data_IF_725112265897
#
_entry.id   IF_725112265897
#
_cell.length_a   1.000
_cell.length_b   1.000
_cell.length_c   1.000
_cell.angle_alpha   90.00
_cell.angle_beta   90.00
_cell.angle_gamma   90.00
#
_symmetry.space_group_name_H-M   'P 1'
#
loop_
_entity.id
_entity.type
_entity.pdbx_description
1 polymer ?
#
# COMPACT_ATOMS: atom_id res chain seq x y z
N UNK A 1 23.43 5.13 -6.98
CA UNK A 1 23.65 5.68 -7.96
C UNK A 1 22.67 4.93 -8.75
N UNK A 2 22.41 3.12 -8.72
CA UNK A 2 21.02 3.20 -9.73
C UNK A 2 19.86 3.50 -9.41
N UNK A 3 19.61 3.68 -7.86
CA UNK A 3 18.24 4.63 -7.89
C UNK A 3 18.33 5.52 -8.57
N UNK A 4 19.08 6.43 -8.77
CA UNK A 4 19.10 7.61 -10.24
C UNK A 4 18.83 7.51 -10.98
N UNK A 5 18.89 6.40 -11.90
CA UNK A 5 18.81 6.17 -13.42
C UNK A 5 16.90 6.46 -13.66
N UNK A 6 16.53 6.32 -15.02
CA UNK A 6 15.69 6.68 -15.83
C UNK A 6 15.46 5.42 -16.47
N UNK A 7 15.19 4.49 -16.37
CA UNK A 7 15.18 3.14 -17.68
C UNK A 7 16.10 2.47 -17.07
N UNK A 8 16.82 2.13 -18.46
CA UNK A 8 17.98 0.85 -18.35
C UNK A 8 19.12 1.31 -17.42
N UNK A 9 19.81 0.50 -17.27
CA UNK A 9 21.38 0.83 -15.99
C UNK A 9 22.31 1.72 -17.16
N UNK A 10 22.29 1.65 -18.23
CA UNK A 10 23.17 3.04 -19.35
C UNK A 10 22.72 3.90 -19.27
N UNK A 11 21.47 4.72 -18.54
CA UNK A 11 21.25 5.95 -18.29
C UNK A 11 22.20 6.75 -17.24
N UNK A 12 22.67 5.92 -16.55
CA UNK A 12 23.34 6.35 -15.13
C UNK A 12 24.86 5.83 -15.14
N UNK A 13 24.95 4.72 -15.96
CA UNK A 13 26.88 4.29 -16.40
C UNK A 13 27.53 5.11 -17.05
N UNK A 14 27.19 5.66 -18.24
CA UNK A 14 28.22 6.59 -18.99
C UNK A 14 28.67 7.89 -18.18
N UNK A 15 27.69 8.44 -17.30
CA UNK A 15 27.64 9.48 -16.67
C UNK A 15 28.42 9.13 -14.75
N UNK A 16 28.59 8.00 -14.53
CA UNK A 16 29.57 7.95 -13.40
C UNK A 16 30.25 8.80 -13.53
N UNK A 17 31.57 8.87 -14.41
CA UNK A 17 32.64 9.94 -14.12
C UNK A 17 32.24 11.48 -13.74
N UNK A 18 31.18 11.53 -14.29
CA UNK A 18 30.66 13.30 -13.74
C UNK A 18 30.12 13.11 -12.88
N UNK A 19 29.60 12.12 -12.50
CA UNK A 19 28.64 11.98 -10.80
C UNK A 19 29.68 12.12 -9.73
N UNK A 20 30.77 11.12 -9.94
CA UNK A 20 32.05 11.24 -8.96
C UNK A 20 32.65 12.61 -8.97
N UNK A 21 32.71 13.45 -10.41
CA UNK A 21 33.12 14.82 -10.12
C UNK A 21 32.50 15.94 -9.71
N UNK A 22 31.05 15.72 -9.45
CA UNK A 22 30.36 16.52 -9.03
C UNK A 22 30.36 15.85 -6.95
N UNK A 23 30.54 15.15 -7.02
CA UNK A 23 31.25 14.92 -5.29
C UNK A 23 32.49 15.01 -5.28
N UNK A 24 32.93 15.58 -6.16
CA UNK A 24 34.49 15.76 -5.77
C UNK A 24 35.33 14.56 -4.96
N UNK A 25 34.86 13.43 -5.95
CA UNK A 25 35.44 11.59 -5.67
C UNK A 25 35.16 11.46 -4.40
N UNK A 26 33.57 11.91 -3.91
CA UNK A 26 33.33 11.27 -2.46
C UNK A 26 34.74 11.68 -1.13
N UNK A 27 35.33 13.31 -1.50
CA UNK A 27 36.35 14.07 -0.31
C UNK A 27 34.94 14.70 0.40
N UNK A 28 35.01 13.74 1.89
CA UNK A 28 33.80 14.59 2.55
C UNK A 28 34.19 15.94 3.21
N UNK A 29 35.75 16.44 3.54
CA UNK A 29 35.77 17.74 3.67
C UNK A 29 35.32 18.44 2.81
N UNK A 30 35.58 18.65 0.81
CA UNK A 30 34.98 19.24 0.07
C UNK A 30 33.71 19.19 -0.23
N UNK A 31 32.78 17.83 -0.24
CA UNK A 31 31.24 17.58 0.16
C UNK A 31 30.71 18.53 1.10
N UNK A 32 31.43 18.86 2.10
CA UNK A 32 30.43 19.76 3.29
C UNK A 32 30.63 21.58 2.94
N UNK A 33 31.37 21.49 2.48
CA UNK A 33 32.06 23.10 1.92
C UNK A 33 30.83 23.68 0.90
N UNK A 34 30.23 22.54 0.35
CA UNK A 34 28.65 22.96 -0.33
C UNK A 34 27.46 22.53 0.27
N UNK A 35 25.93 23.35 -0.29
CA UNK A 35 25.09 23.01 0.41
C UNK A 35 24.40 21.50 -0.64
N UNK A 36 23.50 21.01 0.03
CA UNK A 36 22.48 20.03 -0.43
C UNK A 36 22.37 20.89 -2.47
N UNK A 37 21.77 21.25 -2.06
CA UNK A 37 21.20 21.88 -3.20
C UNK A 37 21.69 22.12 -4.73
N UNK A 38 23.56 22.17 -4.22
CA UNK A 38 24.69 22.26 -5.27
C UNK A 38 24.35 21.07 -5.80
N UNK A 39 24.76 19.39 -5.38
CA UNK A 39 24.66 18.37 -5.47
C UNK A 39 22.64 17.86 -6.49
N UNK A 40 21.94 18.65 -5.84
CA UNK A 40 20.59 18.50 -6.37
C UNK A 40 20.46 18.72 -8.15
N UNK A 41 20.93 20.02 -7.99
CA UNK A 41 21.11 20.86 -9.60
C UNK A 41 21.94 19.69 -10.29
N UNK A 42 23.55 19.47 -9.71
CA UNK A 42 24.15 18.78 -10.72
C UNK A 42 23.83 17.60 -11.32
N UNK A 43 23.07 16.35 -10.12
CA UNK A 43 22.46 15.35 -10.60
C UNK A 43 21.67 15.40 -11.55
N UNK A 44 20.51 16.70 -11.32
CA UNK A 44 19.51 17.21 -12.43
C UNK A 44 20.05 17.11 -13.70
N UNK A 45 21.12 18.68 -13.58
CA UNK A 45 21.80 18.74 -15.14
C UNK A 45 22.30 17.31 -16.02
N UNK A 46 23.06 16.45 -14.75
CA UNK A 46 23.29 15.26 -15.18
C UNK A 46 21.85 14.19 -16.00
N UNK A 47 20.84 14.75 -15.77
CA UNK A 47 19.40 14.07 -16.08
C UNK A 47 19.75 12.79 -15.34
N UNK A 48 20.04 12.35 -14.02
CA UNK A 48 19.85 11.79 -13.36
C UNK A 48 19.04 12.12 -12.29
N UNK A 49 19.10 11.16 -11.33
CA UNK A 49 18.18 11.09 -10.29
C UNK A 49 16.86 10.59 -9.57
N UNK A 50 16.09 10.61 -8.66
CA UNK A 50 14.92 10.00 -8.44
C UNK A 50 13.80 11.19 -8.28
N UNK A 51 12.48 11.09 -8.51
CA UNK A 51 11.58 12.09 -7.56
C UNK A 51 11.98 12.49 -6.30
N UNK A 52 12.93 11.69 -5.06
CA UNK A 52 13.50 12.00 -3.97
C UNK A 52 14.45 12.54 -3.66
N UNK A 53 15.52 12.67 -4.79
CA UNK A 53 16.76 13.54 -5.14
C UNK A 53 16.70 14.74 -4.34
N UNK A 54 15.57 15.43 -4.24
CA UNK A 54 15.95 17.07 -3.78
C UNK A 54 16.20 16.42 -2.04
N UNK A 55 15.41 15.67 -1.42
CA UNK A 55 14.86 15.22 -0.09
C UNK A 55 16.62 14.61 0.13
N UNK A 56 16.91 13.64 -0.42
CA UNK A 56 17.84 13.56 -0.54
C UNK A 56 19.57 14.17 -0.18
N UNK A 57 19.55 14.85 -1.51
CA UNK A 57 20.89 15.89 -1.10
C UNK A 57 20.60 17.12 -0.03
N UNK A 58 19.04 17.66 0.58
CA UNK A 58 19.19 18.06 1.99
C UNK A 58 19.50 17.31 2.57
N UNK A 59 19.64 16.07 2.87
CA UNK A 59 20.40 15.33 3.89
C UNK A 59 21.76 15.03 3.63
N UNK A 60 22.41 15.27 2.79
CA UNK A 60 23.49 14.64 2.69
C UNK A 60 24.66 15.04 3.80
N UNK A 61 24.68 16.19 3.98
CA UNK A 61 25.79 17.31 5.14
C UNK A 61 25.20 16.76 6.58
N UNK A 62 23.76 16.23 6.81
CA UNK A 62 23.65 16.07 8.37
C UNK A 62 24.20 14.50 8.52
N UNK A 63 24.04 13.75 7.12
CA UNK A 63 24.52 12.18 7.28
C UNK A 63 25.74 11.61 7.12
N UNK A 64 26.47 13.19 6.28
CA UNK A 64 28.09 12.98 6.31
C UNK A 64 28.65 13.23 7.79
N UNK A 65 27.90 13.92 8.46
CA UNK A 65 28.56 14.58 10.32
C UNK A 65 28.27 12.99 11.15
N UNK A 66 26.92 12.66 10.34
CA UNK A 66 26.76 11.27 11.33
C UNK A 66 27.92 10.43 11.19
N UNK A 67 28.04 10.19 9.95
CA UNK A 67 29.18 9.31 9.67
C UNK A 67 30.48 9.15 10.29
N UNK A 68 31.03 10.68 9.94
CA UNK A 68 32.03 11.17 10.87
C UNK A 68 32.25 11.04 12.68
N UNK A 69 30.77 11.32 12.94
CA UNK A 69 31.02 10.89 14.30
C UNK A 69 30.83 9.46 14.73
N UNK A 70 30.11 8.69 13.97
CA UNK A 70 30.62 7.35 13.80
C UNK A 70 31.85 6.80 14.02
N UNK A 71 33.17 7.05 13.08
CA UNK A 71 33.97 7.10 12.93
C UNK A 71 35.13 7.22 14.18
N UNK A 72 34.72 8.62 14.68
CA UNK A 72 35.03 9.10 16.13
C UNK A 72 34.79 8.39 17.25
N UNK A 73 33.54 7.25 17.17
CA UNK A 73 33.18 6.47 18.06
C UNK A 73 33.88 5.36 17.77
N UNK A 74 34.20 4.81 17.05
CA UNK A 74 34.39 3.39 16.70
C UNK A 74 35.70 3.34 15.87
N UNK A 75 36.45 4.13 15.81
CA UNK A 75 37.79 4.21 15.03
C UNK A 75 37.73 4.40 13.18
N UNK A 76 36.20 3.74 12.84
CA UNK A 76 36.25 3.46 11.47
C UNK A 76 34.71 3.30 11.21
N UNK A 77 33.80 3.01 9.68
CA UNK A 77 33.01 2.58 9.70
C UNK A 77 33.10 1.16 9.47
N UNK A 78 33.77 0.63 9.18
CA UNK A 78 33.87 -1.04 8.97
C UNK A 78 34.16 -1.65 10.60
N UNK A 79 34.80 -0.67 11.47
CA UNK A 79 34.37 -1.58 12.83
C UNK A 79 33.14 -1.24 13.20
N UNK A 80 32.83 -0.29 13.02
CA UNK A 80 31.27 -0.08 13.14
C UNK A 80 30.33 -1.48 12.91
N UNK A 81 30.11 -1.82 11.79
CA UNK A 81 29.16 -2.07 11.37
C UNK A 81 29.60 -3.74 11.82
N UNK A 82 30.82 -4.30 12.59
CA UNK A 82 31.35 -5.59 12.70
C UNK A 82 31.21 -5.41 14.55
N UNK A 83 30.85 -4.22 15.00
CA UNK A 83 30.83 -4.47 16.37
C UNK A 83 29.92 -4.94 17.10
N UNK A 84 28.62 -5.14 16.23
CA UNK A 84 27.21 -5.43 17.20
C UNK A 84 26.47 -6.25 16.13
N UNK A 85 25.62 -6.58 16.27
CA UNK A 85 24.57 -7.65 15.93
C UNK A 85 23.94 -7.10 14.41
N UNK A 86 23.88 -7.43 13.59
CA UNK A 86 23.21 -6.49 12.20
C UNK A 86 22.01 -5.44 12.77
N UNK A 87 21.01 -6.50 12.88
CA UNK A 87 19.85 -5.64 13.70
C UNK A 87 20.03 -4.67 14.63
N UNK A 88 20.85 -4.69 15.05
CA UNK A 88 21.26 -3.57 16.18
C UNK A 88 21.62 -2.36 15.53
N UNK A 89 22.93 -2.51 14.68
CA UNK A 89 23.31 -1.66 13.41
C UNK A 89 22.22 -0.44 13.04
N UNK A 90 21.32 -1.76 12.17
CA UNK A 90 20.23 -1.42 11.42
C UNK A 90 19.09 -0.43 12.21
N UNK A 91 19.25 -0.89 13.71
CA UNK A 91 18.10 0.07 14.14
C UNK A 91 18.51 1.17 15.20
N UNK A 92 20.15 1.13 15.05
CA UNK A 92 20.78 2.83 15.61
C UNK A 92 21.09 3.55 14.68
N UNK A 93 21.21 3.33 13.13
CA UNK A 93 21.01 3.95 11.58
C UNK A 93 19.94 4.43 11.22
N UNK A 94 18.55 3.87 11.31
CA UNK A 94 17.31 3.70 10.75
C UNK A 94 16.42 4.73 12.15
N UNK A 95 16.91 4.54 13.37
CA UNK A 95 16.05 5.22 14.19
C UNK A 95 16.71 5.88 15.61
N UNK A 96 17.75 5.22 16.13
CA UNK A 96 18.64 5.33 17.19
C UNK A 96 19.60 6.36 17.20
N UNK A 97 20.73 6.29 17.77
CA UNK A 97 21.83 7.62 18.09
C UNK A 97 22.20 7.72 17.13
N UNK A 98 23.04 7.14 16.06
CA UNK A 98 23.70 7.43 14.92
C UNK A 98 22.20 7.39 13.58
N UNK A 99 20.79 7.95 13.84
CA UNK A 99 20.25 7.65 13.26
C UNK A 99 20.50 8.81 11.90
N UNK A 100 20.44 8.34 10.79
CA UNK A 100 20.60 8.76 9.47
C UNK A 100 19.37 9.35 8.59
N UNK A 101 19.36 10.77 8.29
CA UNK A 101 18.37 11.59 7.84
C UNK A 101 17.94 10.58 6.35
N UNK A 102 17.00 10.30 6.40
CA UNK A 102 15.82 9.49 5.25
C UNK A 102 16.42 8.20 4.84
N UNK A 103 16.83 7.47 6.05
CA UNK A 103 17.24 6.37 5.98
C UNK A 103 16.68 5.52 6.41
N UNK A 104 15.63 4.45 5.94
CA UNK A 104 15.11 3.65 6.89
C UNK A 104 15.17 2.07 7.35
N UNK A 105 15.23 0.95 8.11
CA UNK A 105 15.81 0.08 8.32
C UNK A 105 15.75 -0.43 6.70
N UNK A 106 15.03 -0.97 5.81
CA UNK A 106 15.18 -1.19 4.68
C UNK A 106 16.64 -0.48 3.79
N UNK A 107 16.75 0.51 3.74
CA UNK A 107 18.15 1.09 3.67
C UNK A 107 19.25 0.72 4.56
N UNK A 108 18.97 0.66 5.61
CA UNK A 108 20.27 0.82 6.69
C UNK A 108 20.92 -0.80 6.33
N UNK A 109 19.42 -1.79 6.15
CA UNK A 109 19.61 -3.35 5.39
C UNK A 109 20.78 -3.56 4.20
N UNK A 110 20.52 -2.22 3.31
CA UNK A 110 21.29 -2.17 1.93
C UNK A 110 22.46 -1.72 2.57
N UNK A 111 22.39 -0.67 2.93
CA UNK A 111 24.04 -0.66 3.29
C UNK A 111 24.69 -1.41 3.82
N UNK A 112 24.09 -2.03 4.83
CA UNK A 112 24.91 -3.06 5.43
C UNK A 112 25.30 -4.39 4.23
N UNK A 113 24.52 -4.72 3.63
CA UNK A 113 24.72 -5.72 2.60
C UNK A 113 25.70 -4.88 1.42
N UNK A 114 25.74 -3.74 1.42
CA UNK A 114 27.25 -3.00 0.36
C UNK A 114 27.93 -3.19 0.82
N UNK A 115 28.48 -3.37 2.51
CA UNK A 115 29.65 -3.21 3.25
C UNK A 115 29.96 -5.01 3.22
N UNK A 116 29.38 -5.95 2.82
CA UNK A 116 29.65 -7.37 2.98
C UNK A 116 28.89 -7.73 3.97
N UNK A 117 28.19 -7.12 4.98
CA UNK A 117 27.59 -8.12 6.07
C UNK A 117 25.92 -8.98 5.54
N UNK A 118 26.26 -10.19 5.60
CA UNK A 118 24.93 -11.19 5.43
C UNK A 118 23.82 -10.09 6.03
N UNK A 119 22.80 -10.02 5.38
CA UNK A 119 21.49 -9.94 5.36
C UNK A 119 20.56 -9.91 4.33
N UNK A 120 19.27 -9.74 4.83
CA UNK A 120 18.38 -9.42 4.01
C UNK A 120 17.58 -7.96 3.86
N UNK A 121 17.10 -7.57 2.84
CA UNK A 121 15.88 -6.11 2.57
C UNK A 121 14.94 -6.06 2.65
N UNK A 122 14.60 -6.16 3.74
CA UNK A 122 12.74 -5.74 4.06
C UNK A 122 12.14 -4.88 2.99
N UNK A 123 12.05 -4.96 1.63
CA UNK A 123 11.87 -4.27 0.79
C UNK A 123 10.12 -4.27 0.62
N UNK A 124 9.43 -3.61 -0.47
CA UNK A 124 8.33 -3.42 -1.25
C UNK A 124 7.93 -4.82 -1.46
N UNK A 125 8.98 -5.58 -2.37
CA UNK A 125 9.06 -6.66 -3.07
C UNK A 125 9.11 -7.87 -2.27
N UNK A 126 9.79 -7.98 -0.67
CA UNK A 126 9.72 -9.09 -0.44
C UNK A 126 8.85 -9.47 0.66
N UNK A 127 8.51 -7.74 1.31
CA UNK A 127 7.21 -7.78 2.40
C UNK A 127 5.63 -8.22 1.08
N UNK A 128 5.80 -7.80 -0.27
CA UNK A 128 4.51 -8.76 -0.87
C UNK A 128 4.44 -9.89 -1.20
N UNK A 129 5.85 -10.74 -1.68
CA UNK A 129 5.54 -11.89 -1.66
C UNK A 129 5.55 -12.43 -0.55
N UNK A 130 6.23 -12.47 0.43
CA UNK A 130 5.63 -13.00 1.72
C UNK A 130 4.50 -12.94 2.71
N UNK A 131 3.42 -11.60 1.80
CA UNK A 131 2.50 -11.55 2.37
C UNK A 131 1.58 -12.80 2.44
N UNK A 132 0.24 -12.48 3.45
CA UNK A 132 -0.59 -13.08 2.81
C UNK A 132 -1.64 -13.98 1.32
N UNK A 133 -1.32 -13.05 0.99
CA UNK A 133 -2.29 -12.73 -0.62
C UNK A 133 -1.18 -13.68 -1.15
N UNK A 134 -0.05 -14.26 -1.32
CA UNK A 134 0.98 -14.71 -1.86
C UNK A 134 1.51 -15.88 -1.05
N UNK A 135 2.92 -15.63 -0.29
CA UNK A 135 3.47 -17.14 0.41
C UNK A 135 2.66 -17.56 1.65
N UNK A 136 2.39 -16.38 2.28
CA UNK A 136 1.32 -16.28 3.34
C UNK A 136 2.10 -16.60 4.35
N UNK A 137 3.54 -16.00 4.91
CA UNK A 137 4.18 -16.01 5.80
C UNK A 137 4.00 -15.22 6.53
N UNK A 138 3.22 -13.96 6.20
CA UNK A 138 2.45 -13.11 7.23
C UNK A 138 0.94 -13.11 6.80
N UNK A 139 -0.09 -12.62 7.89
CA UNK A 139 -1.80 -12.55 7.76
C UNK A 139 -2.02 -11.44 7.28
N UNK A 140 -0.93 -10.58 7.04
CA UNK A 140 -1.27 -8.84 6.84
C UNK A 140 -1.08 -9.15 5.49
N UNK A 141 -1.56 -7.93 4.16
CA UNK A 141 -1.36 -8.10 3.07
C UNK A 141 0.35 -8.15 2.52
N UNK A 142 1.54 -7.60 3.15
CA UNK A 142 2.40 -7.22 3.39
C UNK A 142 2.98 -7.49 4.43
N UNK A 143 3.95 -8.28 4.69
CA UNK A 143 4.51 -8.67 5.80
C UNK A 143 5.62 -7.82 6.49
N UNK A 144 5.70 -7.17 8.01
CA UNK A 144 7.05 -6.56 8.41
C UNK A 144 8.41 -7.05 8.54
N UNK A 145 8.71 -5.77 8.60
CA UNK A 145 10.61 -5.52 8.86
C UNK A 145 11.02 -7.43 9.00
N UNK A 146 10.39 -7.48 10.16
CA UNK A 146 10.39 -8.60 11.08
C UNK A 146 10.20 -10.29 10.98
N UNK A 147 9.09 -10.03 9.95
CA UNK A 147 8.66 -11.44 9.85
C UNK A 147 9.63 -12.03 8.22
N UNK A 148 9.55 -11.13 7.24
CA UNK A 148 10.98 -10.90 6.59
C UNK A 148 12.27 -11.38 6.80
N UNK A 149 12.43 -10.65 8.19
CA UNK A 149 14.05 -11.01 8.14
C UNK A 149 14.06 -12.86 8.57
N UNK A 150 12.69 -12.82 9.30
CA UNK A 150 13.15 -14.47 9.97
C UNK A 150 12.36 -15.18 8.91
N UNK A 151 11.81 -14.72 8.04
CA UNK A 151 11.92 -15.98 7.29
C UNK A 151 12.91 -16.29 5.95
N UNK A 152 13.98 -15.44 5.96
CA UNK A 152 14.77 -15.19 5.43
C UNK A 152 15.82 -16.35 5.86
N UNK A 153 15.70 -16.10 7.06
CA UNK A 153 17.20 -16.56 7.89
C UNK A 153 16.57 -18.08 7.83
N UNK A 154 15.15 -18.24 8.47
CA UNK A 154 14.60 -19.68 8.29
C UNK A 154 14.84 -20.65 6.87
N UNK A 155 14.94 -19.96 5.58
CA UNK A 155 15.47 -20.13 4.76
C UNK A 155 16.55 -20.43 4.54
N UNK A 156 17.66 -19.27 4.75
CA UNK A 156 18.76 -19.48 4.51
C UNK A 156 19.58 -20.98 5.77
N UNK A 157 18.73 -21.36 6.79
CA UNK A 157 19.32 -22.14 7.52
C UNK A 157 18.96 -23.56 6.63
N UNK A 158 17.94 -23.75 6.31
CA UNK A 158 17.30 -24.84 5.44
C UNK A 158 17.88 -24.88 3.84
N UNK A 159 18.22 -23.98 3.38
CA UNK A 159 18.97 -24.25 1.84
C UNK A 159 20.19 -23.62 2.00
N UNK A 160 21.06 -23.54 3.31
CA UNK A 160 22.43 -23.31 2.95
C UNK A 160 22.92 -22.00 2.44
N UNK A 161 22.16 -21.00 1.56
CA UNK A 161 22.64 -20.13 0.72
C UNK A 161 22.29 -18.73 1.81
N UNK A 162 22.83 -18.35 1.24
CA UNK A 162 22.98 -16.42 2.35
C UNK A 162 22.02 -16.16 2.53
N UNK A 163 21.25 -15.43 3.28
CA UNK A 163 20.33 -14.12 3.55
C UNK A 163 20.36 -13.14 2.45
N UNK A 164 21.67 -12.73 1.67
CA UNK A 164 21.70 -11.92 1.01
C UNK A 164 21.16 -12.78 -0.82
N UNK A 165 21.36 -14.14 -0.69
CA UNK A 165 21.15 -14.57 -1.88
C UNK A 165 19.78 -15.13 -2.30
N UNK A 166 19.19 -15.47 -0.85
CA UNK A 166 17.73 -15.78 -0.77
C UNK A 166 16.71 -13.58 -1.34
N UNK A 167 17.20 -13.23 -0.82
CA UNK A 167 16.50 -11.76 -1.06
C UNK A 167 16.97 -11.39 -2.26
N UNK A 168 17.92 -11.68 -2.95
CA UNK A 168 18.41 -11.29 -4.01
C UNK A 168 17.46 -12.27 -5.15
N UNK A 169 17.98 -13.32 -4.69
CA UNK A 169 16.85 -14.42 -5.96
C UNK A 169 14.77 -13.66 -6.02
N UNK A 170 14.32 -13.65 -4.74
CA UNK A 170 13.07 -13.25 -4.53
C UNK A 170 12.87 -11.81 -5.01
N UNK A 171 13.57 -10.70 -5.51
CA UNK A 171 13.91 -9.60 -5.20
C UNK A 171 13.97 -9.49 -6.82
N UNK A 172 14.99 -10.38 -7.54
CA UNK A 172 15.06 -10.58 -9.08
C UNK A 172 13.70 -11.21 -10.08
N UNK A 173 12.94 -12.03 -8.82
CA UNK A 173 12.16 -12.68 -9.37
C UNK A 173 10.66 -11.54 -9.02
N UNK A 174 10.61 -10.67 -8.53
CA UNK A 174 9.62 -9.61 -8.49
C UNK A 174 10.12 -8.27 -8.80
N UNK A 175 11.14 -8.20 -9.25
CA UNK A 175 11.41 -6.65 -9.94
C UNK A 175 11.35 -6.24 -11.16
N UNK A 176 10.38 -5.03 -11.56
CA UNK A 176 10.57 -4.55 -12.78
C UNK A 176 11.96 -4.25 -13.55
N UNK A 177 12.22 -5.13 -15.31
CA UNK A 177 12.76 -5.00 -15.36
C UNK A 177 14.42 -6.22 -15.35
N UNK A 178 13.90 -7.00 -14.14
CA UNK A 178 13.99 -8.24 -13.74
C UNK A 178 13.12 -9.48 -14.73
N UNK A 179 13.04 -10.29 -13.37
CA UNK A 179 12.09 -11.32 -13.70
C UNK A 179 10.59 -11.09 -13.86
N UNK A 180 10.54 -10.25 -13.51
CA UNK A 180 8.74 -9.22 -13.66
C UNK A 180 8.11 -10.36 -13.20
N UNK A 181 8.11 -11.80 -12.53
CA UNK A 181 7.03 -12.74 -12.46
C UNK A 181 6.17 -12.10 -11.35
N UNK A 182 6.57 -11.76 -10.27
CA UNK A 182 5.65 -11.78 -9.09
C UNK A 182 5.83 -10.24 -8.31
N UNK A 183 4.96 -9.21 -9.47
CA UNK A 183 4.87 -7.91 -9.61
C UNK A 183 3.80 -7.62 -8.73
N UNK A 184 3.31 -6.27 -8.84
CA UNK A 184 1.57 -6.00 -8.45
C UNK A 184 0.94 -6.64 -8.99
N UNK A 185 0.94 -6.81 -10.59
CA UNK A 185 0.24 -7.77 -11.68
C UNK A 185 1.24 -8.54 -11.95
N UNK A 186 1.10 -9.88 -11.21
CA UNK A 186 1.77 -11.21 -11.53
C UNK A 186 1.34 -11.82 -12.87
N UNK A 187 2.75 -12.63 -13.31
CA UNK A 187 2.63 -13.63 -14.23
C UNK A 187 2.44 -14.80 -13.99
N UNK A 188 0.96 -15.06 -13.10
CA UNK A 188 1.32 -16.67 -12.73
C UNK A 188 1.27 -17.49 -13.49
N UNK A 189 1.21 -17.67 -15.14
CA UNK A 189 1.33 -18.62 -15.71
C UNK A 189 2.60 -19.03 -15.64
N UNK A 190 3.84 -17.89 -15.50
CA UNK A 190 5.14 -18.23 -15.39
C UNK A 190 5.50 -18.55 -14.12
N UNK A 191 5.17 -18.40 -13.00
CA UNK A 191 5.52 -18.91 -11.90
C UNK A 191 5.97 -20.22 -11.49
N UNK A 192 6.91 -20.03 -11.20
CA UNK A 192 7.53 -21.42 -10.79
C UNK A 192 6.96 -22.33 -8.90
N UNK A 193 6.33 -20.87 -8.51
CA UNK A 193 6.30 -21.12 -7.20
C UNK A 193 4.39 -21.02 -7.28
N UNK A 194 3.99 -21.24 -8.30
CA UNK A 194 2.10 -20.71 -8.44
C UNK A 194 1.81 -21.91 -7.26
N UNK A 195 2.20 -23.24 -7.19
CA UNK A 195 1.35 -24.39 -6.52
C UNK A 195 0.98 -23.91 -5.31
N UNK A 196 2.19 -23.59 -4.25
CA UNK A 196 2.00 -22.85 -3.17
C UNK A 196 1.56 -21.44 -2.61
N UNK A 197 1.28 -20.74 -3.68
CA UNK A 197 1.20 -19.60 -3.63
C UNK A 197 -0.38 -19.05 -3.26
N UNK A 198 -0.64 -18.58 -2.42
CA UNK A 198 -2.19 -18.24 -1.94
C UNK A 198 -2.83 -17.52 -3.41
N UNK A 199 -1.85 -16.59 -4.16
CA UNK A 199 -2.80 -15.63 -4.60
C UNK A 199 -3.32 -16.78 -5.86
N UNK A 200 -2.99 -17.38 -6.60
CA UNK A 200 -4.09 -18.34 -7.60
C UNK A 200 -5.17 -19.08 -7.04
N UNK A 201 -5.11 -19.33 -5.52
CA UNK A 201 -6.00 -19.74 -5.04
C UNK A 201 -7.26 -19.33 -4.58
N UNK A 202 -6.66 -17.83 -4.08
CA UNK A 202 -7.61 -16.51 -3.86
C UNK A 202 -8.00 -15.84 -4.90
N UNK A 203 -7.48 -15.80 -6.44
CA UNK A 203 -7.83 -15.66 -7.53
C UNK A 203 -9.18 -16.71 -7.99
N UNK A 204 -8.86 -17.97 -8.12
CA UNK A 204 -9.65 -18.81 -8.59
C UNK A 204 -10.97 -18.81 -7.41
N UNK A 205 -10.71 -18.50 -6.29
CA UNK A 205 -11.98 -18.40 -5.05
C UNK A 205 -12.09 -17.43 -5.59
N UNK A 206 -11.87 -15.94 -5.91
CA UNK A 206 -12.35 -14.66 -6.23
C UNK A 206 -13.46 -14.73 -7.56
N UNK A 207 -12.26 -15.32 -8.63
CA UNK A 207 -13.38 -16.02 -9.78
C UNK A 207 -14.49 -16.59 -9.43
N UNK A 208 -14.40 -17.97 -9.12
CA UNK A 208 -15.57 -18.60 -8.28
C UNK A 208 -16.90 -17.59 -7.66
N UNK A 209 -16.30 -16.86 -7.27
CA UNK A 209 -16.89 -16.08 -6.04
C UNK A 209 -17.72 -15.49 -7.24
N UNK A 210 -16.96 -14.54 -8.05
CA UNK A 210 -17.50 -13.98 -9.01
C UNK A 210 -18.34 -14.76 -9.76
N UNK A 211 -18.45 -15.74 -10.07
CA UNK A 211 -19.08 -17.05 -11.27
C UNK A 211 -20.61 -17.33 -10.03
N UNK A 212 -20.24 -17.29 -8.71
CA UNK A 212 -21.70 -17.77 -8.04
C UNK A 212 -22.52 -16.45 -7.88
N UNK A 213 -21.77 -15.13 -7.57
CA UNK A 213 -22.64 -13.92 -7.12
C UNK A 213 -23.03 -13.60 -8.79
N UNK A 214 -22.31 -14.09 -10.24
CA UNK A 214 -23.40 -13.14 -11.53
C UNK A 214 -23.71 -14.19 -11.88
N UNK A 215 -23.97 -15.80 -10.89
CA UNK A 215 -25.03 -16.44 -10.84
C UNK A 215 -26.29 -16.43 -10.08
N UNK A 216 -25.68 -15.97 -9.20
CA UNK A 216 -26.44 -15.43 -7.50
C UNK A 216 -27.32 -14.07 -7.90
N UNK A 217 -26.62 -12.88 -8.95
CA UNK A 217 -27.10 -11.88 -9.49
C UNK A 217 -28.16 -12.49 -10.30
N UNK A 218 -27.69 -13.46 -11.76
CA UNK A 218 -28.41 -14.11 -12.42
C UNK A 218 -30.13 -14.32 -11.90
N UNK A 219 -29.97 -15.09 -10.95
CA UNK A 219 -30.77 -15.66 -10.15
C UNK A 219 -31.87 -14.38 -9.36
N UNK A 220 -31.12 -13.51 -8.71
CA UNK A 220 -31.50 -12.48 -8.11
C UNK A 220 -32.18 -11.49 -9.01
N UNK A 221 -31.45 -11.57 -10.04
CA UNK A 221 -32.03 -10.28 -10.93
C UNK A 221 -33.79 -11.17 -10.99
N UNK A 222 -34.31 -12.37 -10.64
CA UNK A 222 -35.61 -12.74 -10.33
C UNK A 222 -36.35 -12.19 -9.15
N UNK A 223 -35.32 -11.94 -7.58
CA UNK A 223 -35.75 -12.09 -6.65
C UNK A 223 -35.29 -10.87 -5.68
N UNK A 224 -33.62 -10.04 -5.98
CA UNK A 224 -33.45 -9.01 -5.14
C UNK A 224 -32.93 -7.75 -6.19
N UNK A 225 -33.48 -6.55 -5.82
CA UNK A 225 -33.72 -5.33 -6.44
C UNK A 225 -35.06 -4.60 -6.50
N UNK A 226 -36.11 -5.28 -5.21
CA UNK A 226 -37.52 -4.93 -5.48
C UNK A 226 -37.72 -3.52 -4.99
N UNK A 227 -37.25 -3.31 -3.86
CA UNK A 227 -37.02 -1.75 -3.46
C UNK A 227 -36.29 -0.80 -4.86
N UNK A 228 -34.78 -1.45 -4.85
CA UNK A 228 -34.23 -0.48 -5.70
C UNK A 228 -35.32 -0.12 -7.47
N UNK A 229 -35.60 -0.95 -7.87
CA UNK A 229 -36.02 -1.19 -8.84
C UNK A 229 -37.48 -0.74 -9.20
N UNK A 230 -38.29 -0.70 -7.75
CA UNK A 230 -39.41 0.02 -7.84
C UNK A 230 -39.44 1.62 -7.42
N UNK A 231 -38.71 1.85 -6.49
CA UNK A 231 -38.33 3.06 -5.98
C UNK A 231 -36.94 3.91 -6.54
N UNK A 232 -35.73 3.35 -7.36
CA UNK A 232 -34.69 4.40 -7.62
C UNK A 232 -34.98 6.01 -8.08
N UNK A 233 -36.02 5.69 -9.27
CA UNK A 233 -36.02 6.61 -9.79
C UNK A 233 -36.81 8.24 -8.48
N UNK A 234 -37.99 7.92 -8.12
CA UNK A 234 -38.54 8.37 -7.02
C UNK A 234 -37.23 8.74 -5.67
N UNK A 235 -36.65 8.30 -5.36
CA UNK A 235 -35.83 8.18 -3.99
C UNK A 235 -34.50 9.21 -4.65
N UNK A 236 -34.07 8.85 -5.37
CA UNK A 236 -33.57 9.84 -6.61
C UNK A 236 -34.15 11.87 -6.26
N UNK A 237 -35.45 11.84 -6.45
CA UNK A 237 -36.15 13.45 -6.05
C UNK A 237 -35.95 13.07 -5.27
N UNK A 238 -36.36 12.45 -4.00
CA UNK A 238 -36.73 12.98 -2.51
C UNK A 238 -35.15 13.04 -2.53
N UNK A 239 -33.80 12.51 -2.73
CA UNK A 239 -32.72 13.10 -2.28
C UNK A 239 -31.81 14.15 -2.76
N UNK A 240 -32.41 14.58 -4.13
CA UNK A 240 -32.25 15.60 -3.98
C UNK A 240 -32.41 16.75 -3.67
N UNK A 241 -33.91 16.69 -3.40
CA UNK A 241 -34.62 18.05 -2.58
C UNK A 241 -34.24 17.89 -1.28
N UNK A 242 -34.16 16.68 -0.29
CA UNK A 242 -34.08 17.00 0.93
C UNK A 242 -32.00 17.28 0.86
N UNK A 243 -31.52 16.70 -0.05
CA UNK A 243 -29.96 17.16 0.27
C UNK A 243 -30.02 18.20 -0.33
N UNK A 244 -30.48 18.49 -1.03
CA UNK A 244 -30.13 20.68 -1.72
C UNK A 244 -30.87 21.69 -0.77
N UNK A 245 -31.80 21.19 0.15
CA UNK A 245 -32.56 22.15 1.63
C UNK A 245 -31.36 22.24 2.49
N UNK A 246 -30.75 20.76 2.59
CA UNK A 246 -29.24 20.94 3.81
C UNK A 246 -28.11 21.95 3.29
N UNK A 247 -28.21 21.81 2.07
CA UNK A 247 -26.57 22.60 1.57
C UNK A 247 -27.35 23.64 1.31
N UNK A 248 -28.49 24.28 0.83
CA UNK A 248 -28.99 25.77 0.83
C UNK A 248 -28.85 26.28 2.35
N UNK A 249 -29.52 25.49 3.62
CA UNK A 249 -28.94 26.21 5.19
C UNK A 249 -28.23 26.35 5.57
N UNK A 250 -27.18 25.61 4.77
CA UNK A 250 -26.04 25.72 5.23
C UNK A 250 -24.83 27.03 4.03
N UNK A 251 -25.37 27.49 3.11
CA UNK A 251 -25.22 28.50 2.49
C UNK A 251 -23.79 28.05 1.42
N UNK A 252 -24.13 26.20 1.10
CA UNK A 252 -23.18 25.66 -0.09
C UNK A 252 -24.13 25.25 -1.26
N UNK A 253 -23.15 25.17 -2.12
CA UNK A 253 -24.13 24.75 -3.60
C UNK A 253 -24.40 23.37 -3.58
N UNK A 254 -24.94 23.23 -4.12
CA UNK A 254 -26.01 22.18 -4.48
C UNK A 254 -25.09 20.79 -5.16
N UNK A 255 -25.84 19.75 -5.06
CA UNK A 255 -24.77 18.30 -5.42
C UNK A 255 -25.32 18.12 -6.75
N UNK A 256 -24.10 17.79 -7.46
CA UNK A 256 -23.92 17.33 -9.15
C UNK A 256 -25.17 15.77 -8.69
N UNK A 257 -25.80 15.97 -9.88
CA UNK A 257 -26.61 14.76 -10.52
C UNK A 257 -25.94 13.45 -10.20
N UNK A 258 -24.66 13.62 -10.54
CA UNK A 258 -23.28 12.04 -10.23
C UNK A 258 -23.36 11.84 -8.91
N UNK A 259 -23.21 12.60 -8.08
CA UNK A 259 -23.69 12.62 -6.40
C UNK A 259 -24.81 12.20 -6.17
N UNK A 260 -25.73 12.81 -6.53
CA UNK A 260 -27.19 11.87 -5.65
C UNK A 260 -27.08 10.87 -6.54
N UNK A 261 -27.16 10.61 -7.45
CA UNK A 261 -26.68 9.01 -8.28
C UNK A 261 -26.06 8.27 -7.70
N UNK A 262 -25.04 8.65 -7.09
CA UNK A 262 -24.21 7.71 -6.09
C UNK A 262 -24.68 7.68 -4.46
N UNK A 263 -25.49 8.46 -3.95
CA UNK A 263 -26.29 8.17 -2.94
C UNK A 263 -27.24 6.95 -3.03
N UNK A 264 -27.95 7.30 -3.81
CA UNK A 264 -29.36 6.50 -4.43
C UNK A 264 -28.37 5.16 -4.74
N UNK A 265 -27.51 4.79 -5.29
CA UNK A 265 -26.49 3.59 -5.60
C UNK A 265 -26.31 2.64 -4.41
N UNK A 266 -25.87 3.94 -3.84
CA UNK A 266 -24.80 3.12 -2.41
C UNK A 266 -25.64 2.68 -1.18
N UNK A 267 -27.05 3.40 -0.87
CA UNK A 267 -28.43 2.93 -0.49
C UNK A 267 -28.46 1.28 -0.82
N UNK A 268 -28.61 1.36 -1.43
CA UNK A 268 -28.81 -0.01 -1.87
C UNK A 268 -27.85 -1.73 -1.86
N UNK A 269 -26.62 -1.05 -1.15
CA UNK A 269 -25.74 -1.74 -1.40
C UNK A 269 -25.77 -3.28 -0.56
N UNK A 270 -26.48 -3.19 0.33
CA UNK A 270 -27.09 -4.63 1.26
C UNK A 270 -28.13 -5.26 0.59
N UNK A 271 -28.63 -4.95 0.07
CA UNK A 271 -29.75 -5.51 -1.11
C UNK A 271 -29.02 -6.26 -1.41
N UNK A 272 -27.85 -6.03 -2.54
CA UNK A 272 -27.70 -7.18 -3.78
C UNK A 272 -26.52 -7.98 -2.86
N UNK A 273 -26.23 -7.89 -1.49
CA UNK A 273 -25.50 -9.34 -1.25
C UNK A 273 -26.38 -9.92 0.03
N UNK A 274 -27.47 -9.49 0.29
CA UNK A 274 -28.11 -10.51 1.30
C UNK A 274 -29.53 -10.94 0.92
N UNK A 275 -30.09 -12.21 1.02
CA UNK A 275 -31.28 -12.56 0.82
C UNK A 275 -32.01 -11.93 2.16
N UNK A 276 -32.09 -11.60 1.99
CA UNK A 276 -33.35 -10.37 3.08
C UNK A 276 -33.88 -9.23 3.18
N UNK A 277 -35.18 -8.89 3.04
CA UNK A 277 -36.00 -7.60 2.27
C UNK A 277 -34.89 -6.50 3.01
N UNK A 278 -35.08 -5.38 2.56
CA UNK A 278 -34.48 -4.57 2.53
C UNK A 278 -34.51 -3.48 3.29
N UNK A 279 -35.79 -3.50 3.50
CA UNK A 279 -36.31 -2.57 4.42
C UNK A 279 -36.40 -3.50 6.09
N UNK A 280 -36.35 -4.73 6.25
CA UNK A 280 -36.53 -5.32 7.66
C UNK A 280 -35.36 -4.82 8.49
N UNK A 281 -34.08 -4.55 7.50
CA UNK A 281 -33.18 -4.14 8.08
C UNK A 281 -32.87 -2.58 8.82
N UNK A 282 -33.70 -1.87 8.48
CA UNK A 282 -34.51 -0.35 9.31
C UNK A 282 -35.58 -0.82 10.27
N UNK A 283 -35.92 -1.61 10.49
CA UNK A 283 -37.17 -1.54 11.22
C UNK A 283 -36.83 -0.75 12.61
N UNK A 284 -35.97 -1.53 13.39
CA UNK A 284 -35.31 -1.10 14.99
C UNK A 284 -34.12 -1.37 15.09
N UNK A 285 -33.76 -0.62 16.28
CA UNK A 285 -31.94 -0.58 16.49
C UNK A 285 -30.72 -1.63 16.55
N UNK A 286 -31.79 -3.31 16.91
CA UNK A 286 -31.12 -4.46 16.56
C UNK A 286 -30.62 -4.77 15.15
N UNK A 287 -31.83 -4.45 14.25
CA UNK A 287 -31.66 -5.02 13.13
C UNK A 287 -30.68 -3.52 12.22
N UNK A 288 -30.55 -2.68 12.64
CA UNK A 288 -29.52 -1.61 12.32
C UNK A 288 -28.22 -2.01 12.38
N UNK A 289 -27.90 -2.42 13.97
CA UNK A 289 -26.57 -3.21 14.19
C UNK A 289 -26.81 -3.68 13.22
N UNK A 290 -27.15 -5.00 13.01
CA UNK A 290 -27.27 -6.24 12.36
C UNK A 290 -26.75 -5.72 11.10
N UNK A 291 -27.19 -5.23 10.17
CA UNK A 291 -26.93 -3.98 8.91
C UNK A 291 -25.46 -3.31 9.26
N UNK A 292 -25.29 -2.67 10.25
CA UNK A 292 -23.81 -2.15 10.51
C UNK A 292 -22.88 -3.20 10.43
N UNK A 293 -23.28 -4.45 11.03
CA UNK A 293 -22.07 -5.42 10.94
C UNK A 293 -21.75 -6.31 9.85
N UNK A 294 -22.74 -5.97 9.04
CA UNK A 294 -23.03 -6.98 7.66
C UNK A 294 -22.05 -5.79 6.97
N UNK A 295 -22.21 -4.45 6.90
CA UNK A 295 -21.39 -3.85 6.06
C UNK A 295 -19.79 -3.96 6.21
N UNK A 296 -19.58 -3.69 7.52
CA UNK A 296 -18.33 -3.95 8.26
C UNK A 296 -17.66 -5.14 7.55
N UNK A 297 -18.07 -6.50 7.63
CA UNK A 297 -17.99 -7.49 7.21
C UNK A 297 -17.59 -7.40 5.76
N UNK A 298 -18.20 -6.89 4.77
CA UNK A 298 -18.00 -7.09 3.41
C UNK A 298 -17.30 -5.16 2.95
N UNK A 299 -17.08 -4.70 3.79
CA UNK A 299 -16.38 -3.17 3.74
C UNK A 299 -14.38 -3.54 4.58
N UNK A 300 -14.67 -5.09 5.23
CA UNK A 300 -13.42 -4.97 5.76
C UNK A 300 -11.75 -4.96 5.28
N UNK A 301 -11.96 -5.61 3.78
CA UNK A 301 -10.68 -4.54 3.20
C UNK A 301 -10.61 -3.29 2.64
N UNK A 302 -11.36 -2.61 2.99
CA UNK A 302 -11.11 -1.35 2.42
C UNK A 302 -10.70 -0.44 3.57
N UNK A 303 -9.84 0.85 3.47
CA UNK A 303 -8.93 1.63 3.75
C UNK A 303 -9.13 2.11 5.62
N UNK A 304 -10.63 2.64 5.23
CA UNK A 304 -11.65 2.61 6.71
C UNK A 304 -12.80 2.18 6.78
N UNK A 305 -12.92 0.78 6.81
CA UNK A 305 -13.98 -0.19 6.70
C UNK A 305 -15.30 0.70 7.57
N UNK A 306 -15.11 0.57 8.86
CA UNK A 306 -15.98 1.55 9.92
C UNK A 306 -16.57 2.79 9.34
N UNK A 307 -15.92 3.60 9.05
CA UNK A 307 -16.25 5.02 8.41
C UNK A 307 -17.17 4.98 7.29
N UNK A 308 -16.32 3.96 6.00
CA UNK A 308 -17.37 3.31 5.19
C UNK A 308 -18.68 2.90 5.49
N UNK A 309 -18.86 1.95 6.31
CA UNK A 309 -19.72 1.51 6.77
C UNK A 309 -20.98 2.39 7.59
N UNK A 310 -20.48 3.40 8.04
CA UNK A 310 -20.78 4.28 8.71
C UNK A 310 -21.83 5.06 7.35
N UNK A 311 -20.70 5.58 6.07
CA UNK A 311 -21.34 6.07 4.81
C UNK A 311 -22.69 5.55 4.49
N UNK A 312 -22.49 4.22 4.45
CA UNK A 312 -23.40 3.23 3.74
C UNK A 312 -24.78 3.19 4.60
N UNK A 313 -24.41 2.94 5.77
CA UNK A 313 -25.39 2.92 6.62
C UNK A 313 -26.94 4.43 6.97
N UNK A 314 -25.83 4.99 6.88
CA UNK A 314 -26.40 6.73 6.59
C UNK A 314 -27.21 6.95 5.34
N UNK A 315 -26.67 6.34 4.33
CA UNK A 315 -27.87 6.04 2.78
C UNK A 315 -29.25 5.45 2.93
N UNK A 316 -28.50 4.27 3.68
CA UNK A 316 -30.11 3.61 4.05
C UNK A 316 -31.15 3.86 5.01
N UNK A 317 -30.56 4.47 5.98
CA UNK A 317 -31.72 5.24 6.82
C UNK A 317 -32.01 6.10 6.14
N UNK A 318 -31.55 6.82 5.39
CA UNK A 318 -32.59 8.28 4.46
C UNK A 318 -33.64 7.29 3.78
N UNK A 319 -33.26 6.26 3.00
CA UNK A 319 -34.31 5.56 2.28
C UNK A 319 -35.11 5.49 3.18
N UNK A 320 -35.19 4.98 4.37
CA UNK A 320 -36.42 4.27 5.47
C UNK A 320 -37.23 5.44 5.50
N UNK A 321 -36.35 6.93 5.95
CA UNK A 321 -37.36 7.88 5.75
C UNK A 321 -38.14 8.20 4.62
N UNK A 322 -37.77 8.20 3.09
CA UNK A 322 -38.35 8.43 2.21
C UNK A 322 -39.91 7.14 2.35
N UNK A 323 -39.19 5.92 2.65
CA UNK A 323 -40.12 5.06 2.82
C UNK A 323 -41.00 5.35 3.41
N UNK A 324 -41.21 5.39 4.43
CA UNK A 324 -41.68 6.05 5.09
C UNK A 324 -42.94 7.26 5.34
N UNK A 325 -42.63 8.25 4.32
CA UNK A 325 -42.95 9.25 3.69
C UNK A 325 -44.40 9.21 2.49
N UNK A 326 -43.96 8.06 1.65
CA UNK A 326 -44.83 7.55 0.98
C UNK A 326 -45.91 6.07 0.98
N UNK A 327 -45.35 5.44 1.89
CA UNK A 327 -46.10 4.79 3.04
C UNK A 327 -47.45 5.45 3.96
N UNK A 328 -47.08 6.39 4.21
CA UNK A 328 -48.20 7.34 5.25
C UNK A 328 -48.90 8.57 4.22
N UNK A 329 -48.75 8.53 2.87
CA UNK A 329 -49.29 9.26 2.13
C UNK A 329 -50.50 8.47 0.95
N UNK A 330 -49.84 6.82 1.33
CA UNK A 330 -51.01 6.09 0.84
C UNK A 330 -51.91 5.10 2.08
N UNK A 331 -52.01 5.19 3.13
CA UNK A 331 -52.93 5.13 4.51
C UNK A 331 -53.67 6.70 4.32
#
# INVERSE_FOLDING_TARGET
RSAWRKGEREDVEPKLVDIDRLFFNYDEAKILTYPGEYFEKGIRQLRCGNISIKSQMANLNANIFMLIKIEEDYGSLDDYVVSKAPDVIVKELSSGIYKLKGIGPALAWEYLRNVGIDGAKPDTHLKRFMGSKRMGVSDNMEASDEEVLDEVKRLSAITGLSRFDIDYAIWVYCADGKGQICTSSPSCDKCVVKGYCRYKANEVAAKAYEIIVDYKEKENMKKGGEYRDQFFNEYMEYLRKRLDEDRKSLNKPVYSDSTIKTYATDTFYLEKREDVSFISWLKDEDSIKEAKSKLMYYLSGRKNPEKEAEYYLNCMLMFRDFYSEITHKHN
#
